data_IF_162410223549
#
_entry.id   IF_162410223549
#
_cell.length_a   1.000
_cell.length_b   1.000
_cell.length_c   1.000
_cell.angle_alpha   90.00
_cell.angle_beta   90.00
_cell.angle_gamma   90.00
#
_symmetry.space_group_name_H-M   'P 1'
#
loop_
_entity.id
_entity.type
_entity.pdbx_description
1 polymer ?
#
# COMPACT_ATOMS: atom_id res chain seq x y z
N UNK A 1 -26.84 44.42 -13.92
CA UNK A 1 -26.14 44.97 -12.31
C UNK A 1 -25.43 44.34 -12.00
N UNK A 2 -24.07 44.80 -11.39
CA UNK A 2 -22.77 44.29 -10.97
C UNK A 2 -23.00 44.02 -9.67
N UNK A 3 -23.04 43.31 -8.71
CA UNK A 3 -23.19 42.91 -7.17
C UNK A 3 -21.69 42.31 -7.03
N UNK A 4 -21.02 43.28 -6.86
CA UNK A 4 -19.46 43.80 -5.99
C UNK A 4 -19.35 42.47 -5.22
N UNK A 5 -18.50 41.19 -6.02
CA UNK A 5 -18.05 40.37 -5.27
C UNK A 5 -16.68 41.66 -4.52
N UNK A 6 -17.37 41.48 -3.23
CA UNK A 6 -16.29 42.20 -2.00
C UNK A 6 -14.90 41.61 -2.29
N UNK A 7 -13.97 41.94 -2.80
CA UNK A 7 -12.31 41.48 -2.92
C UNK A 7 -12.18 41.77 -1.21
N UNK A 8 -12.74 41.02 -0.41
CA UNK A 8 -12.03 41.06 0.96
C UNK A 8 -10.51 40.77 1.27
N UNK A 9 -9.67 41.65 1.18
CA UNK A 9 -7.98 41.25 1.11
C UNK A 9 -7.80 40.99 2.78
N UNK A 10 -8.18 38.98 2.51
CA UNK A 10 -7.81 38.81 3.31
C UNK A 10 -6.60 37.35 3.42
N UNK A 11 -5.66 37.22 2.02
CA UNK A 11 -4.87 36.53 1.53
C UNK A 11 -3.34 36.77 2.83
N UNK A 12 -3.19 35.97 3.81
CA UNK A 12 -1.85 36.02 4.05
C UNK A 12 -1.11 35.78 3.22
N UNK A 13 -1.13 34.51 2.42
CA UNK A 13 -0.37 34.04 1.41
C UNK A 13 -0.45 34.63 -0.20
N UNK A 14 -1.61 35.82 -0.23
CA UNK A 14 -1.69 36.30 -1.29
C UNK A 14 -2.62 35.41 -2.75
N UNK A 15 -2.94 35.53 -3.93
CA UNK A 15 -3.63 35.47 -4.73
C UNK A 15 -3.53 33.89 -5.10
N UNK A 16 -4.56 33.07 -5.71
CA UNK A 16 -4.64 32.01 -5.87
C UNK A 16 -4.15 31.94 -7.28
N UNK A 17 -3.50 30.76 -7.33
CA UNK A 17 -2.45 31.09 -8.63
C UNK A 17 -2.45 28.96 -8.95
N UNK A 18 -3.16 28.10 -8.48
CA UNK A 18 -3.81 26.91 -8.97
C UNK A 18 -4.39 26.77 -10.01
N UNK A 19 -4.75 25.72 -10.99
CA UNK A 19 -5.60 25.43 -11.67
C UNK A 19 -6.95 25.17 -10.83
N UNK A 20 -6.44 24.39 -9.81
CA UNK A 20 -8.40 23.91 -9.08
C UNK A 20 -8.23 24.22 -7.69
N UNK A 21 -9.41 24.88 -7.25
CA UNK A 21 -9.82 25.06 -6.22
C UNK A 21 -11.28 24.25 -5.95
N UNK A 22 -10.71 23.84 -4.56
CA UNK A 22 -12.07 22.88 -4.71
C UNK A 22 -13.16 23.40 -4.09
N UNK A 23 -13.92 22.47 -3.56
CA UNK A 23 -15.75 22.51 -2.67
C UNK A 23 -15.46 23.47 -1.59
N UNK A 24 -14.48 23.41 -0.90
CA UNK A 24 -14.22 23.92 0.76
C UNK A 24 -14.15 25.46 0.49
N UNK A 25 -14.62 26.20 1.37
CA UNK A 25 -14.37 27.98 1.39
C UNK A 25 -13.42 28.31 1.76
N UNK A 26 -12.44 29.16 0.91
CA UNK A 26 -10.97 29.82 0.96
C UNK A 26 -11.32 30.60 2.40
N UNK A 27 -10.51 30.43 3.76
CA UNK A 27 -9.79 31.15 4.24
C UNK A 27 -11.35 31.38 5.46
N UNK A 28 -11.54 30.45 5.08
CA UNK A 28 -12.93 30.59 6.40
C UNK A 28 -12.89 30.61 7.84
N UNK A 29 -11.95 29.20 8.15
CA UNK A 29 -11.41 28.83 9.61
C UNK A 29 -10.37 29.82 10.00
N UNK A 30 -9.29 30.21 9.00
CA UNK A 30 -8.34 30.80 9.25
C UNK A 30 -7.61 31.50 8.24
N UNK A 31 -7.00 32.51 8.24
CA UNK A 31 -6.37 33.34 7.18
C UNK A 31 -5.30 33.11 7.43
N UNK A 32 -4.24 31.36 7.61
CA UNK A 32 -3.15 31.74 7.00
C UNK A 32 -3.36 29.77 6.07
N UNK A 33 -4.66 29.43 6.11
CA UNK A 33 -4.37 28.10 5.62
C UNK A 33 -6.10 28.41 4.54
N UNK A 34 -5.88 27.70 3.35
CA UNK A 34 -7.03 28.26 2.64
C UNK A 34 -8.16 27.48 2.48
N UNK A 35 -7.88 26.13 2.42
CA UNK A 35 -8.79 25.09 2.58
C UNK A 35 -8.29 24.37 3.94
N UNK A 36 -9.18 24.73 5.13
CA UNK A 36 -9.01 24.17 6.55
C UNK A 36 -8.90 22.61 6.60
N UNK A 37 -9.60 22.17 6.23
CA UNK A 37 -10.50 20.79 6.64
C UNK A 37 -9.78 20.11 5.57
N UNK A 38 -9.54 20.05 4.42
CA UNK A 38 -8.72 19.68 3.55
C UNK A 38 -7.29 19.52 3.52
N UNK A 39 -6.63 20.29 3.84
CA UNK A 39 -5.52 20.90 4.56
C UNK A 39 -5.13 19.93 5.88
N UNK A 40 -5.79 19.96 7.31
CA UNK A 40 -5.64 18.64 8.52
C UNK A 40 -5.50 17.47 8.30
N UNK A 41 -6.75 17.08 7.05
CA UNK A 41 -7.22 16.01 6.71
C UNK A 41 -5.72 15.20 6.36
N UNK A 42 -4.96 15.97 5.56
CA UNK A 42 -3.36 15.14 5.17
C UNK A 42 -2.59 14.90 6.34
N UNK A 43 -2.84 14.99 6.93
CA UNK A 43 -2.41 14.14 8.52
C UNK A 43 -2.43 12.81 8.36
N UNK A 44 -3.32 12.52 7.93
CA UNK A 44 -3.53 11.16 7.46
C UNK A 44 -2.52 10.57 6.85
N UNK A 45 -2.40 11.16 5.67
CA UNK A 45 -1.37 10.66 4.96
C UNK A 45 -0.02 10.54 5.34
N UNK A 46 0.19 11.41 6.31
CA UNK A 46 1.82 11.84 6.79
C UNK A 46 1.61 10.66 7.92
N UNK A 47 0.90 10.28 8.94
CA UNK A 47 0.56 9.31 9.64
C UNK A 47 0.82 7.83 9.76
N UNK A 48 0.02 7.51 8.51
CA UNK A 48 -0.05 5.93 8.00
C UNK A 48 1.57 6.27 6.95
N UNK A 49 1.88 7.30 6.01
CA UNK A 49 3.01 6.90 5.32
C UNK A 49 4.25 6.60 6.73
N UNK A 50 4.30 7.46 7.58
CA UNK A 50 5.24 7.24 8.68
C UNK A 50 5.54 5.98 9.11
N UNK A 51 4.42 5.43 9.67
CA UNK A 51 3.83 4.46 10.31
C UNK A 51 3.95 2.87 9.20
N UNK A 52 3.54 3.23 8.24
CA UNK A 52 4.01 2.24 6.76
C UNK A 52 5.40 2.06 6.62
N UNK A 53 6.55 3.27 6.75
CA UNK A 53 7.78 3.26 6.42
C UNK A 53 8.72 2.86 7.53
N UNK A 54 8.02 2.61 8.68
CA UNK A 54 8.54 2.60 10.23
C UNK A 54 8.60 1.01 10.35
N UNK A 55 7.04 0.82 9.69
CA UNK A 55 7.13 -0.72 9.89
C UNK A 55 8.18 -1.68 9.02
N UNK A 56 8.19 -1.11 7.99
CA UNK A 56 8.49 -1.54 7.05
C UNK A 56 10.59 -1.27 7.00
N UNK A 57 10.45 -0.38 7.59
CA UNK A 57 12.19 -0.10 8.72
C UNK A 57 12.70 -1.81 9.65
N UNK A 58 11.45 -1.68 10.02
CA UNK A 58 11.54 -2.07 11.75
C UNK A 58 11.34 -4.07 11.00
N UNK A 59 10.52 -4.06 10.20
CA UNK A 59 10.76 -5.51 9.98
C UNK A 59 11.40 -5.93 8.50
N UNK A 60 12.98 -5.13 8.57
CA UNK A 60 13.86 -5.55 7.25
C UNK A 60 13.40 -5.96 6.26
N UNK A 61 12.34 -5.00 5.47
CA UNK A 61 11.33 -5.43 4.23
C UNK A 61 12.43 -4.67 3.07
N UNK A 62 12.21 -4.86 2.02
CA UNK A 62 13.30 -4.94 1.15
C UNK A 62 13.44 -2.83 0.76
N UNK A 63 14.42 -2.29 0.56
CA UNK A 63 14.64 -0.76 0.48
C UNK A 63 13.25 -0.30 -0.65
N UNK A 64 12.43 -0.61 -1.44
CA UNK A 64 11.67 -0.23 -2.01
C UNK A 64 10.22 0.22 -1.38
N UNK A 65 9.96 -0.41 -0.54
CA UNK A 65 9.02 -0.38 0.83
C UNK A 65 9.04 0.95 1.35
N UNK A 66 10.59 1.21 1.82
CA UNK A 66 10.94 2.66 2.57
C UNK A 66 10.77 3.57 1.40
N UNK A 67 11.30 3.26 0.33
CA UNK A 67 11.07 4.39 -0.69
C UNK A 67 9.75 4.80 -1.14
N UNK A 68 8.51 3.84 -1.48
CA UNK A 68 7.31 3.72 -1.30
C UNK A 68 6.55 4.53 -0.38
N UNK A 69 6.81 4.75 1.22
CA UNK A 69 6.52 5.41 2.13
C UNK A 69 7.31 6.62 2.16
N UNK A 70 8.29 6.92 1.73
CA UNK A 70 8.64 8.10 1.69
C UNK A 70 7.91 8.92 0.29
N UNK A 71 7.48 8.20 -0.64
CA UNK A 71 6.95 8.88 -1.54
C UNK A 71 5.43 9.39 -1.13
N UNK A 72 5.21 8.27 -0.41
CA UNK A 72 3.41 8.54 0.18
C UNK A 72 3.13 9.58 1.22
N UNK A 73 4.44 9.92 1.69
CA UNK A 73 4.65 11.17 2.73
C UNK A 73 4.65 12.73 1.78
N UNK A 74 5.84 12.42 0.85
CA UNK A 74 5.96 13.34 -0.27
C UNK A 74 4.42 13.75 -0.58
N UNK A 75 3.39 13.07 -1.34
CA UNK A 75 2.02 13.26 -1.85
C UNK A 75 1.21 14.01 -0.18
N UNK A 76 1.65 13.91 1.06
CA UNK A 76 0.62 14.20 2.21
C UNK A 76 1.00 15.61 2.43
N UNK A 77 2.62 15.76 2.27
CA UNK A 77 3.24 16.68 2.35
C UNK A 77 3.05 17.74 0.94
N UNK A 78 3.09 17.31 -0.08
CA UNK A 78 2.07 18.56 -1.06
C UNK A 78 0.91 18.62 -0.95
N UNK A 79 0.53 17.62 -0.48
CA UNK A 79 -1.47 17.97 -0.50
C UNK A 79 -1.32 19.52 0.46
N UNK A 80 -0.69 18.56 1.40
CA UNK A 80 -1.06 20.17 2.81
C UNK A 80 -0.61 20.89 2.76
N UNK A 81 0.48 21.65 1.68
CA UNK A 81 1.00 22.51 1.57
C UNK A 81 -0.19 23.14 0.22
N UNK A 82 -0.61 22.47 -0.82
CA UNK A 82 -1.26 22.71 -1.63
C UNK A 82 -2.98 23.57 -1.25
N UNK A 83 -3.07 22.58 -0.37
CA UNK A 83 -4.61 23.21 0.14
C UNK A 83 -4.78 24.45 1.40
N UNK A 84 -3.22 24.33 1.69
CA UNK A 84 -2.94 25.54 2.90
C UNK A 84 -2.87 26.63 1.79
N UNK A 85 -2.37 26.91 0.53
CA UNK A 85 -2.08 28.00 -0.01
C UNK A 85 -2.34 28.57 -1.40
N UNK A 86 -2.98 27.06 -2.11
CA UNK A 86 -3.65 27.09 -3.24
C UNK A 86 -2.94 27.83 -4.49
N UNK A 87 -1.22 27.83 -4.22
CA UNK A 87 -0.41 27.66 -5.44
C UNK A 87 -0.26 26.81 -6.20
N UNK A 88 0.30 26.93 -7.83
CA UNK A 88 0.45 26.25 -8.63
C UNK A 88 1.79 25.03 -8.76
N UNK A 89 2.60 26.21 -7.87
CA UNK A 89 3.96 25.19 -7.36
C UNK A 89 3.43 24.04 -6.70
N UNK A 90 2.81 24.17 -5.46
CA UNK A 90 2.47 23.05 -4.39
C UNK A 90 1.35 21.91 -4.65
N UNK A 91 0.55 22.53 -6.15
CA UNK A 91 -0.28 22.19 -6.83
C UNK A 91 0.73 20.51 -7.49
N UNK A 92 1.44 21.31 -7.93
CA UNK A 92 2.61 20.13 -8.53
C UNK A 92 3.30 19.16 -7.88
N UNK A 93 3.60 19.82 -6.27
CA UNK A 93 4.11 18.73 -5.51
C UNK A 93 3.09 18.17 -4.71
N UNK A 94 1.83 18.46 -5.20
CA UNK A 94 0.22 17.75 -4.44
C UNK A 94 0.42 16.17 -5.64
N UNK A 95 0.34 16.54 -6.67
CA UNK A 95 -0.35 15.30 -8.07
C UNK A 95 1.16 14.76 -8.19
N UNK A 96 2.24 15.41 -8.77
CA UNK A 96 3.26 14.36 -8.99
C UNK A 96 3.93 13.61 -8.34
N UNK A 97 4.26 14.20 -6.98
CA UNK A 97 4.68 12.79 -6.22
C UNK A 97 3.62 11.76 -6.19
N UNK A 98 2.09 11.73 -6.54
CA UNK A 98 1.36 10.63 -6.68
C UNK A 98 1.59 9.74 -7.94
N UNK A 99 2.05 9.86 -8.61
CA UNK A 99 2.29 9.24 -10.24
C UNK A 99 3.91 8.35 -9.26
N UNK A 100 5.25 9.26 -9.05
CA UNK A 100 5.83 8.88 -9.03
C UNK A 100 6.09 8.18 -7.57
N UNK A 101 5.35 8.13 -6.99
CA UNK A 101 5.27 6.74 -5.78
C UNK A 101 4.41 5.41 -6.03
N UNK A 102 3.45 5.22 -6.84
CA UNK A 102 2.40 4.90 -7.86
C UNK A 102 3.63 4.26 -8.76
N UNK A 103 5.11 4.79 -9.47
CA UNK A 103 5.30 4.30 -10.34
C UNK A 103 6.20 3.19 -9.67
N UNK A 104 6.74 2.96 -8.28
CA UNK A 104 7.41 1.89 -7.62
C UNK A 104 6.74 0.93 -7.58
N UNK A 105 5.44 0.41 -6.53
CA UNK A 105 4.62 -0.42 -6.69
C UNK A 105 4.28 -0.81 -8.46
N UNK A 106 3.83 -0.26 -9.11
CA UNK A 106 3.77 -0.21 -10.48
C UNK A 106 5.03 -1.22 -11.36
N UNK A 107 6.67 -0.75 -11.39
CA UNK A 107 7.77 -1.46 -11.24
C UNK A 107 7.69 -2.64 -10.52
N UNK A 108 7.56 -2.75 -9.04
CA UNK A 108 7.52 -4.38 -8.64
C UNK A 108 6.56 -5.18 -9.06
N UNK A 109 5.05 -4.97 -9.33
CA UNK A 109 4.23 -5.60 -9.55
C UNK A 109 4.16 -6.02 -11.25
N UNK A 110 4.83 -5.03 -11.66
CA UNK A 110 4.82 -5.55 -13.34
C UNK A 110 6.35 -6.76 -13.70
N UNK A 111 7.33 -6.24 -12.85
CA UNK A 111 8.38 -6.96 -13.15
C UNK A 111 7.86 -8.57 -12.84
N UNK A 112 7.15 -8.44 -12.05
CA UNK A 112 6.83 -9.91 -11.35
C UNK A 112 5.61 -10.64 -12.09
N UNK A 113 4.87 -9.40 -12.92
CA UNK A 113 4.05 -10.11 -14.47
C UNK A 113 4.56 -11.06 -15.00
N UNK A 114 4.08 -12.59 -14.53
CA UNK A 114 4.32 -13.42 -15.92
C UNK A 114 3.47 -14.67 -15.72
N UNK A 115 2.34 -14.96 -17.07
CA UNK A 115 1.02 -15.26 -17.13
C UNK A 115 1.08 -17.00 -16.63
N UNK A 116 2.76 -17.16 -17.24
CA UNK A 116 3.15 -19.06 -17.06
C UNK A 116 3.07 -19.62 -15.40
N UNK A 117 3.53 -18.34 -14.56
CA UNK A 117 4.00 -18.91 -13.35
C UNK A 117 2.94 -18.38 -12.24
N UNK A 118 1.60 -18.22 -12.26
CA UNK A 118 0.47 -18.01 -11.13
C UNK A 118 0.59 -18.67 -9.91
N UNK A 119 1.07 -20.18 -10.15
CA UNK A 119 0.98 -21.27 -9.31
C UNK A 119 1.87 -21.18 -8.00
N UNK A 120 3.30 -20.78 -8.34
CA UNK A 120 4.66 -21.19 -7.77
C UNK A 120 5.63 -20.33 -8.37
N UNK A 121 5.39 -18.81 -7.82
CA UNK A 121 6.23 -18.00 -8.03
C UNK A 121 8.04 -18.26 -7.94
N UNK A 122 8.76 -18.84 -8.28
CA UNK A 122 10.34 -19.34 -7.29
C UNK A 122 11.19 -18.60 -8.40
N UNK A 123 11.06 -18.30 -9.96
CA UNK A 123 12.16 -18.04 -10.46
C UNK A 123 11.77 -17.05 -10.29
N UNK A 124 13.57 -16.24 -10.06
CA UNK A 124 13.79 -15.04 -9.40
C UNK A 124 13.82 -14.03 -10.65
N UNK A 125 13.09 -12.92 -11.26
CA UNK A 125 12.88 -12.37 -12.16
C UNK A 125 14.17 -11.79 -12.63
N UNK A 126 14.49 -12.00 -14.32
CA UNK A 126 15.49 -11.83 -14.74
C UNK A 126 15.87 -9.77 -14.41
N UNK A 127 17.22 -9.78 -14.42
CA UNK A 127 18.22 -8.45 -13.96
C UNK A 127 17.71 -7.50 -15.64
N UNK A 128 17.54 -8.05 -16.57
CA UNK A 128 16.77 -7.47 -17.92
C UNK A 128 15.88 -6.73 -18.17
N UNK A 129 14.73 -7.80 -17.45
CA UNK A 129 13.34 -7.34 -17.59
C UNK A 129 13.22 -6.30 -16.37
N UNK A 130 13.60 -6.35 -14.99
CA UNK A 130 13.59 -5.48 -14.08
C UNK A 130 14.04 -4.09 -14.53
N UNK A 131 15.17 -4.06 -15.53
CA UNK A 131 15.93 -2.65 -16.18
C UNK A 131 14.97 -2.07 -17.26
N UNK A 132 14.09 -3.13 -18.28
CA UNK A 132 13.32 -2.26 -19.13
C UNK A 132 12.08 -1.83 -18.64
N UNK A 133 11.74 -2.74 -17.54
CA UNK A 133 10.16 -2.19 -17.03
C UNK A 133 10.94 -0.93 -16.13
N UNK A 134 12.16 -0.28 -15.72
CA UNK A 134 11.78 0.67 -14.87
C UNK A 134 12.52 1.73 -15.96
N UNK A 135 12.84 1.43 -16.93
CA UNK A 135 12.69 2.79 -18.66
C UNK A 135 11.75 3.31 -18.71
N UNK A 136 11.24 1.98 -18.66
CA UNK A 136 9.18 2.05 -19.59
C UNK A 136 8.88 3.31 -18.88
N UNK A 137 8.69 2.98 -17.33
CA UNK A 137 7.69 3.13 -16.53
C UNK A 137 8.74 5.05 -15.89
N UNK A 138 9.44 4.51 -15.95
CA UNK A 138 10.70 5.79 -15.19
C UNK A 138 10.22 6.74 -17.11
N UNK A 139 10.27 6.57 -18.33
CA UNK A 139 9.74 7.30 -19.57
C UNK A 139 8.17 7.89 -19.29
N UNK A 140 7.31 6.81 -19.12
CA UNK A 140 6.05 7.47 -18.96
C UNK A 140 5.83 8.85 -17.98
N UNK A 141 6.11 8.52 -16.74
CA UNK A 141 5.82 9.73 -15.63
C UNK A 141 6.70 10.60 -16.09
N UNK A 142 7.74 10.23 -16.80
CA UNK A 142 8.32 12.05 -17.09
C UNK A 142 7.77 12.31 -18.19
N UNK A 143 6.95 11.93 -19.02
CA UNK A 143 6.57 11.94 -19.98
C UNK A 143 5.26 12.71 -19.56
N UNK A 144 4.37 12.07 -18.98
CA UNK A 144 3.11 12.30 -18.56
C UNK A 144 3.42 13.89 -17.38
N UNK A 145 4.71 13.63 -16.96
CA UNK A 145 5.00 15.20 -15.91
C UNK A 145 5.34 16.68 -16.97
N UNK A 146 5.94 16.26 -18.15
CA UNK A 146 5.93 17.21 -19.42
C UNK A 146 5.03 17.76 -19.69
N UNK A 147 4.09 17.16 -20.29
CA UNK A 147 2.88 17.11 -20.75
C UNK A 147 1.91 17.88 -19.51
N UNK A 148 1.75 17.43 -18.14
CA UNK A 148 1.23 18.25 -17.14
C UNK A 148 1.67 19.67 -17.32
N UNK A 149 2.80 19.70 -16.79
CA UNK A 149 3.59 21.61 -16.47
C UNK A 149 3.32 21.84 -17.85
N UNK A 150 3.97 21.67 -19.06
CA UNK A 150 3.86 22.85 -20.19
C UNK A 150 2.10 22.67 -20.65
N UNK A 151 0.98 21.97 -20.54
CA UNK A 151 -0.28 21.85 -21.02
C UNK A 151 -1.40 22.56 -20.24
N UNK A 152 -1.28 21.69 -18.46
CA UNK A 152 -1.95 22.11 -17.70
C UNK A 152 -3.00 21.56 -17.67
N UNK A 153 -3.42 20.50 -18.35
CA UNK A 153 -4.72 19.41 -18.41
C UNK A 153 -4.59 18.72 -17.28
N UNK A 154 -5.31 18.93 -16.08
CA UNK A 154 -5.63 18.30 -15.27
C UNK A 154 -5.90 16.92 -15.28
N UNK A 155 -7.65 17.05 -16.12
CA UNK A 155 -7.90 15.51 -16.26
C UNK A 155 -7.23 14.63 -17.12
N UNK A 156 -6.67 15.41 -17.86
CA UNK A 156 -5.54 14.50 -18.63
C UNK A 156 -4.24 13.29 -17.62
N UNK A 157 -4.09 14.27 -17.03
CA UNK A 157 -3.11 14.13 -15.57
C UNK A 157 -3.87 12.93 -14.39
N UNK A 158 -5.10 13.45 -13.77
CA UNK A 158 -5.91 12.53 -13.44
C UNK A 158 -6.36 10.90 -13.86
N UNK A 159 -6.66 11.10 -15.25
CA UNK A 159 -7.13 10.25 -15.71
C UNK A 159 -5.78 8.57 -16.14
N UNK A 160 -5.02 9.48 -16.29
CA UNK A 160 -3.07 8.36 -16.66
C UNK A 160 -2.76 8.13 -15.58
N UNK A 161 -2.73 8.71 -14.63
CA UNK A 161 -2.86 7.86 -13.09
C UNK A 161 -4.16 6.93 -11.80
N UNK A 162 -5.63 7.15 -12.61
CA UNK A 162 -5.80 6.77 -12.23
C UNK A 162 -5.78 5.23 -13.34
N UNK A 163 -5.35 5.16 -14.48
CA UNK A 163 -5.44 3.87 -15.35
C UNK A 163 -4.13 3.15 -14.50
N UNK A 164 -2.93 4.12 -14.22
CA UNK A 164 -1.68 3.10 -13.64
C UNK A 164 -1.93 2.54 -12.42
N UNK A 165 -3.34 3.49 -12.00
CA UNK A 165 -3.26 2.52 -10.44
C UNK A 165 -4.54 1.59 -10.14
N UNK A 166 -5.27 1.28 -11.12
CA UNK A 166 -5.96 0.62 -11.61
C UNK A 166 -5.13 -0.41 -12.28
N UNK A 167 -4.01 -0.60 -13.07
CA UNK A 167 -3.34 -1.38 -13.18
C UNK A 167 -2.20 -1.85 -12.20
N UNK A 168 -2.04 -1.53 -11.32
CA UNK A 168 -1.12 -1.74 -10.13
C UNK A 168 -2.39 -2.77 -8.88
N UNK A 169 -3.53 -2.71 -8.95
CA UNK A 169 -4.36 -2.71 -8.54
C UNK A 169 -4.96 -4.60 -8.98
N UNK A 170 -5.08 -4.17 -10.55
CA UNK A 170 -5.82 -5.30 -10.85
C UNK A 170 -4.67 -6.32 -11.34
N UNK A 171 -3.97 -5.63 -11.54
CA UNK A 171 -2.25 -6.92 -11.95
C UNK A 171 -1.98 -8.02 -10.37
N UNK A 172 -1.73 -7.10 -9.20
CA UNK A 172 -1.72 -7.30 -7.41
C UNK A 172 -2.73 -8.37 -7.26
N UNK A 173 -3.79 -7.67 -7.37
CA UNK A 173 -5.13 -8.30 -6.31
C UNK A 173 -4.85 -10.00 -7.46
N UNK A 174 -5.32 -9.81 -8.65
CA UNK A 174 -4.96 -10.95 -9.44
C UNK A 174 -3.33 -12.27 -9.06
N UNK A 175 -2.55 -11.47 -8.59
CA UNK A 175 -1.81 -12.54 -7.68
C UNK A 175 -1.85 -13.15 -6.80
N UNK A 176 -2.81 -12.01 -6.09
CA UNK A 176 -3.32 -12.62 -4.71
C UNK A 176 -4.30 -13.63 -5.26
N UNK A 177 -5.39 -13.65 -5.92
CA UNK A 177 -6.23 -14.70 -5.96
C UNK A 177 -5.72 -16.25 -6.55
N UNK A 178 -4.60 -16.02 -7.56
CA UNK A 178 -4.72 -17.15 -8.64
C UNK A 178 -3.21 -18.04 -7.76
N UNK A 179 -2.28 -17.17 -6.43
CA UNK A 179 -1.68 -17.43 -5.83
C UNK A 179 -2.32 -18.73 -5.14
N UNK A 180 -1.53 -20.04 -4.88
CA UNK A 180 -2.14 -21.39 -3.94
C UNK A 180 -1.16 -21.12 -2.85
N UNK A 181 -1.82 -20.55 -1.47
CA UNK A 181 -1.42 -20.96 -0.26
C UNK A 181 -1.50 -21.53 0.52
N UNK A 182 -0.22 -22.28 0.89
CA UNK A 182 -0.68 -23.91 1.40
C UNK A 182 -1.56 -23.56 2.93
N UNK A 183 -1.62 -22.37 3.44
CA UNK A 183 -2.14 -21.52 5.15
C UNK A 183 -4.16 -21.12 4.42
N UNK A 184 -5.00 -21.40 4.49
CA UNK A 184 -6.29 -20.61 4.39
C UNK A 184 -6.13 -19.50 5.09
N UNK A 185 -5.74 -19.09 6.16
CA UNK A 185 -5.28 -18.10 6.72
C UNK A 185 -4.93 -16.76 5.71
N UNK A 186 -3.73 -17.41 5.42
CA UNK A 186 -3.00 -16.34 4.98
C UNK A 186 -3.48 -15.85 3.49
N UNK A 187 -4.68 -16.62 2.62
CA UNK A 187 -5.44 -16.39 1.27
C UNK A 187 -6.62 -15.16 2.22
N UNK A 188 -7.19 -15.87 3.00
CA UNK A 188 -8.44 -15.28 3.52
C UNK A 188 -7.26 -13.85 3.98
N UNK A 189 -6.46 -13.14 5.35
CA UNK A 189 -6.08 -11.74 5.34
C UNK A 189 -5.32 -11.42 4.23
N UNK A 190 -4.48 -11.88 3.66
CA UNK A 190 -4.34 -11.32 1.86
C UNK A 190 -5.84 -10.52 1.57
N UNK A 191 -6.86 -11.28 1.09
CA UNK A 191 -8.09 -10.94 0.10
C UNK A 191 -8.83 -9.92 1.14
N UNK A 192 -8.58 -10.18 2.24
CA UNK A 192 -9.03 -8.87 3.47
C UNK A 192 -8.60 -7.79 3.42
N UNK A 193 -7.65 -7.87 3.31
CA UNK A 193 -6.16 -6.08 3.49
C UNK A 193 -6.61 -5.90 1.84
N UNK A 194 -6.54 -6.50 1.01
CA UNK A 194 -6.48 -6.14 -0.62
C UNK A 194 -8.07 -5.44 -0.73
N UNK A 195 -9.20 -6.20 -0.37
CA UNK A 195 -10.23 -5.58 -0.38
C UNK A 195 -10.60 -4.51 0.39
N UNK A 196 -10.04 -4.53 1.67
CA UNK A 196 -10.66 -3.01 2.80
C UNK A 196 -10.01 -1.86 2.49
N UNK A 197 -8.46 -2.17 1.33
CA UNK A 197 -7.73 -0.73 1.03
C UNK A 197 -8.58 -0.33 -0.26
N UNK A 198 -9.11 -1.46 -1.13
CA UNK A 198 -9.68 -1.11 -2.50
C UNK A 198 -10.97 -0.51 -2.25
N UNK A 199 -11.62 -0.62 -1.20
CA UNK A 199 -13.34 0.05 -0.82
C UNK A 199 -12.87 1.02 0.13
N UNK A 200 -11.89 0.75 0.58
CA UNK A 200 -11.59 2.74 1.07
C UNK A 200 -11.35 3.43 -0.05
N UNK A 201 -10.60 2.97 -0.51
CA UNK A 201 -9.90 4.25 -1.23
C UNK A 201 -11.29 4.61 -2.84
N UNK A 202 -12.00 3.28 -2.96
CA UNK A 202 -13.23 3.82 -3.73
C UNK A 202 -14.42 4.47 -2.87
N UNK A 203 -15.05 4.35 -2.04
CA UNK A 203 -15.44 5.49 -1.25
C UNK A 203 -14.87 6.64 -0.96
N UNK A 204 -13.63 7.04 -0.72
CA UNK A 204 -12.98 8.11 -0.92
C UNK A 204 -13.06 8.58 -2.25
N UNK A 205 -12.83 8.04 -3.75
CA UNK A 205 -13.25 8.41 -4.94
C UNK A 205 -14.50 8.48 -5.15
N UNK A 206 -15.75 8.56 -4.48
CA UNK A 206 -16.93 8.72 -4.48
C UNK A 206 -17.33 10.34 -3.46
N UNK A 207 -16.54 10.52 -2.59
CA UNK A 207 -16.44 11.34 -1.90
C UNK A 207 -15.80 12.69 -2.75
N UNK A 208 -14.93 12.56 -3.19
CA UNK A 208 -13.84 13.48 -4.55
C UNK A 208 -15.11 13.94 -5.43
N UNK A 209 -15.40 13.04 -6.33
CA UNK A 209 -16.76 13.03 -6.92
C UNK A 209 -17.66 13.69 -6.39
N UNK A 210 -18.54 13.70 -5.27
CA UNK A 210 -19.65 14.35 -4.69
C UNK A 210 -19.30 15.25 -4.14
N UNK A 211 -18.13 16.15 -3.85
CA UNK A 211 -17.62 17.87 -3.39
C UNK A 211 -17.50 17.79 -4.98
N UNK A 212 -16.67 17.60 -6.12
CA UNK A 212 -16.88 18.14 -7.36
C UNK A 212 -18.33 18.21 -8.10
N UNK A 213 -19.28 17.81 -8.21
CA UNK A 213 -20.27 17.52 -8.90
C UNK A 213 -21.27 18.36 -8.28
N UNK A 214 -21.53 18.38 -6.58
CA UNK A 214 -22.42 18.36 -5.62
C UNK A 214 -22.21 20.04 -5.17
N UNK A 215 -20.96 20.67 -5.41
CA UNK A 215 -20.21 21.88 -4.62
C UNK A 215 -21.11 22.94 -3.79
N UNK A 216 -22.57 23.16 -4.79
CA UNK A 216 -23.04 24.74 -4.42
C UNK A 216 -24.08 23.60 -2.96
N UNK A 217 -24.25 22.43 -3.12
CA UNK A 217 -25.29 21.86 -2.70
C UNK A 217 -24.81 21.56 -1.03
N UNK A 218 -23.17 21.67 -0.81
CA UNK A 218 -23.05 21.40 0.27
C UNK A 218 -22.55 22.71 1.06
N UNK A 219 -22.09 23.52 0.30
CA UNK A 219 -21.82 24.79 1.04
C UNK A 219 -23.31 25.57 1.19
N UNK A 220 -24.77 24.71 0.94
CA UNK A 220 -25.66 25.91 1.39
C UNK A 220 -26.16 24.95 2.65
N UNK A 221 -25.99 23.43 2.88
CA UNK A 221 -26.00 22.92 4.00
C UNK A 221 -25.29 23.01 4.83
N UNK A 222 -24.17 23.45 4.76
CA UNK A 222 -23.33 24.22 5.47
C UNK A 222 -23.16 25.64 6.49
N UNK A 223 -23.77 26.52 5.18
CA UNK A 223 -24.24 27.55 5.51
C UNK A 223 -25.38 27.98 6.04
N UNK A 224 -26.65 27.42 5.76
CA UNK A 224 -27.91 27.76 6.39
C UNK A 224 -27.86 26.65 7.48
N UNK A 225 -27.77 25.45 7.60
CA UNK A 225 -27.96 24.13 8.25
C UNK A 225 -27.01 23.96 9.71
N UNK A 226 -26.14 23.75 9.37
CA UNK A 226 -24.86 23.00 9.98
C UNK A 226 -23.87 24.13 11.01
N UNK A 227 -23.57 24.95 10.12
CA UNK A 227 -22.81 26.35 10.44
C UNK A 227 -21.22 25.54 11.01
N UNK A 228 -20.16 26.01 11.50
CA UNK A 228 -19.22 25.71 11.91
C UNK A 228 -19.32 25.52 13.48
N UNK A 229 -19.01 24.11 14.12
CA UNK A 229 -18.25 23.42 13.78
C UNK A 229 -18.72 22.13 12.79
N UNK A 230 -19.73 21.81 12.88
CA UNK A 230 -20.59 20.57 12.56
C UNK A 230 -20.21 20.25 10.69
N UNK A 231 -20.42 21.68 9.94
CA UNK A 231 -20.37 21.68 8.54
C UNK A 231 -19.15 21.05 8.21
N UNK A 232 -17.91 20.79 9.19
CA UNK A 232 -16.54 20.00 8.53
C UNK A 232 -17.18 18.65 8.37
N UNK A 233 -18.13 18.24 8.63
CA UNK A 233 -17.97 16.65 8.57
C UNK A 233 -18.70 16.64 6.63
N UNK A 234 -19.16 17.73 6.45
CA UNK A 234 -19.56 18.31 4.46
C UNK A 234 -18.60 18.83 3.57
N UNK A 235 -17.26 18.77 4.53
CA UNK A 235 -16.09 18.59 3.42
C UNK A 235 -15.96 17.30 2.64
N UNK A 236 -16.45 16.96 2.20
CA UNK A 236 -15.77 15.63 1.43
C UNK A 236 -14.52 15.66 0.77
N UNK A 237 -14.66 16.49 0.32
CA UNK A 237 -12.85 16.56 -0.05
C UNK A 237 -11.54 15.80 0.63
N UNK A 238 -12.08 16.47 2.43
CA UNK A 238 -11.10 16.31 3.28
C UNK A 238 -11.75 14.79 3.53
N UNK A 239 -12.85 13.97 3.20
CA UNK A 239 -12.81 12.61 3.51
C UNK A 239 -11.71 11.72 2.52
N UNK A 240 -12.16 12.31 1.32
CA UNK A 240 -10.82 11.41 0.42
C UNK A 240 -9.74 11.31 0.93
N UNK A 241 -9.23 12.31 1.31
CA UNK A 241 -7.69 12.38 2.17
C UNK A 241 -7.44 11.35 3.18
N UNK A 242 -8.88 11.03 4.27
CA UNK A 242 -8.78 10.11 5.17
C UNK A 242 -8.97 8.68 4.53
N UNK A 243 -9.87 9.22 3.64
CA UNK A 243 -10.08 7.45 3.11
C UNK A 243 -9.12 6.99 2.55
N UNK A 244 -9.00 7.67 1.11
CA UNK A 244 -7.67 7.22 0.45
C UNK A 244 -6.14 7.27 1.14
N UNK A 245 -5.87 7.66 2.37
CA UNK A 245 -4.73 8.07 3.05
C UNK A 245 -4.57 6.21 3.80
N UNK A 246 -5.96 6.20 4.45
CA UNK A 246 -5.83 4.55 4.92
C UNK A 246 -5.95 3.69 3.96
N UNK A 247 -6.61 3.93 2.93
CA UNK A 247 -6.86 2.63 1.60
C UNK A 247 -5.63 2.57 1.41
N UNK A 248 -4.63 3.81 0.71
CA UNK A 248 -3.39 3.11 0.17
C UNK A 248 -2.38 2.42 1.01
N UNK A 249 -2.60 2.63 2.76
CA UNK A 249 -1.65 2.34 3.70
C UNK A 249 -2.10 0.84 3.30
N UNK A 250 -3.36 0.18 3.84
CA UNK A 250 -3.85 -0.99 3.94
C UNK A 250 -3.35 -1.98 2.65
N UNK A 251 -3.29 -1.47 1.46
CA UNK A 251 -3.16 -2.30 0.47
C UNK A 251 -1.59 -1.98 0.18
N UNK A 252 -0.81 -1.15 0.77
CA UNK A 252 0.73 -1.19 0.90
C UNK A 252 0.99 -2.02 1.94
N UNK A 253 -0.01 -2.34 2.79
CA UNK A 253 0.64 -3.77 3.51
C UNK A 253 0.32 -4.95 3.06
N UNK A 254 -0.73 -4.90 2.03
CA UNK A 254 -1.09 -6.18 1.10
C UNK A 254 0.10 -6.58 0.51
N UNK A 255 0.74 -5.05 -0.41
CA UNK A 255 1.75 -5.39 -1.27
C UNK A 255 2.91 -5.86 -0.81
N UNK A 256 3.37 -5.68 0.73
CA UNK A 256 4.32 -6.12 1.76
C UNK A 256 4.21 -7.65 1.61
N UNK A 257 2.95 -8.00 2.08
CA UNK A 257 2.84 -9.41 2.74
C UNK A 257 2.93 -10.07 0.92
N UNK A 258 2.44 -10.17 0.01
CA UNK A 258 2.16 -10.88 -0.77
C UNK A 258 3.94 -10.56 -1.79
N UNK A 259 4.53 -9.44 -1.63
CA UNK A 259 5.87 -10.21 -1.85
C UNK A 259 6.60 -11.12 -0.53
N UNK A 260 6.40 -10.86 0.74
CA UNK A 260 7.20 -11.99 1.23
C UNK A 260 6.84 -13.26 0.88
N UNK A 261 5.16 -13.68 -0.12
CA UNK A 261 4.69 -14.86 -0.08
C UNK A 261 5.65 -14.94 -1.88
N UNK A 262 5.66 -14.40 -2.56
CA UNK A 262 6.52 -14.26 -3.75
C UNK A 262 7.99 -14.88 -3.51
N UNK A 263 8.33 -14.43 -1.96
CA UNK A 263 9.79 -14.44 -2.01
C UNK A 263 10.31 -16.04 -1.65
N UNK A 264 8.82 -16.27 -0.58
CA UNK A 264 9.16 -17.55 -0.19
C UNK A 264 9.57 -17.44 1.37
N UNK A 265 9.83 -16.38 2.13
CA UNK A 265 10.08 -15.85 3.49
C UNK A 265 8.66 -15.76 4.20
N UNK A 266 7.43 -15.55 3.90
CA UNK A 266 6.25 -15.65 4.64
C UNK A 266 6.28 -16.12 5.86
N UNK A 267 7.03 -17.28 6.07
CA UNK A 267 6.84 -18.31 6.95
C UNK A 267 7.97 -16.88 8.82
N UNK A 268 8.74 -16.38 8.21
CA UNK A 268 9.56 -15.67 8.89
C UNK A 268 8.70 -14.05 9.53
N UNK A 269 7.32 -14.06 9.25
CA UNK A 269 6.13 -12.73 9.61
C UNK A 269 5.02 -13.50 10.44
N UNK A 270 4.58 -12.73 10.92
CA UNK A 270 2.75 -12.89 11.73
C UNK A 270 2.12 -11.72 11.18
N UNK A 271 0.83 -12.25 9.87
CA UNK A 271 0.06 -11.32 9.84
C UNK A 271 -1.14 -10.71 10.85
N UNK A 272 -0.97 -9.84 11.18
CA UNK A 272 -1.57 -9.17 12.63
C UNK A 272 -3.03 -8.01 12.11
N UNK A 273 -3.80 -8.07 13.03
CA UNK A 273 -5.04 -7.09 12.69
C UNK A 273 -4.60 -6.59 13.91
N UNK A 274 -4.35 -4.74 14.36
CA UNK A 274 -4.52 -3.88 14.94
C UNK A 274 -5.87 -3.42 15.20
N UNK A 275 -6.43 -3.59 16.40
CA UNK A 275 -7.81 -2.98 16.13
C UNK A 275 -8.37 -3.76 16.35
N UNK A 276 -8.94 -4.93 15.24
CA UNK A 276 -9.53 -5.74 14.60
C UNK A 276 -9.37 -5.60 12.94
N UNK A 277 -9.21 -4.55 12.74
CA UNK A 277 -8.73 -3.62 11.38
C UNK A 277 -8.19 -2.74 10.85
N UNK A 278 -6.35 -2.50 11.82
CA UNK A 278 -5.61 -2.02 10.63
C UNK A 278 -4.73 -3.02 10.48
N UNK A 279 -4.28 -3.83 9.60
CA UNK A 279 -3.55 -4.97 8.93
C UNK A 279 -1.92 -4.20 9.32
N UNK A 280 -1.24 -5.42 10.18
CA UNK A 280 0.43 -5.24 9.89
C UNK A 280 0.65 -6.34 9.58
N UNK A 281 2.04 -6.51 9.13
CA UNK A 281 3.26 -7.64 9.06
C UNK A 281 4.46 -7.78 9.97
N UNK A 282 4.30 -8.47 10.78
CA UNK A 282 5.41 -8.18 11.77
C UNK A 282 6.46 -9.44 11.77
N UNK A 283 7.54 -9.29 12.10
CA UNK A 283 8.45 -10.63 11.84
C UNK A 283 8.35 -11.22 12.96
N UNK A 284 8.56 -12.32 12.94
CA UNK A 284 8.36 -13.59 14.25
C UNK A 284 9.80 -12.83 15.35
N UNK A 285 10.33 -12.59 15.26
CA UNK A 285 11.68 -12.03 16.26
C UNK A 285 10.75 -11.25 16.89
N UNK A 286 10.11 -10.10 16.52
CA UNK A 286 10.23 -8.75 17.41
C UNK A 286 8.83 -9.21 18.54
N UNK A 287 8.52 -8.61 19.35
CA UNK A 287 7.86 -8.85 20.03
C UNK A 287 6.70 -7.42 19.98
N UNK A 288 5.07 -8.43 20.39
CA UNK A 288 3.69 -7.48 19.70
C UNK A 288 3.32 -7.41 21.33
N UNK A 289 3.46 -5.81 21.66
CA UNK A 289 2.98 -5.10 22.92
C UNK A 289 1.67 -4.53 22.53
N UNK A 290 1.15 -4.91 22.05
CA UNK A 290 -0.61 -4.26 21.88
C UNK A 290 -1.71 -5.40 21.66
N UNK A 291 -2.46 -4.99 21.82
CA UNK A 291 -3.70 -6.47 21.32
C UNK A 291 -4.06 -6.26 20.36
N UNK A 292 -3.89 -7.29 19.53
CA UNK A 292 -4.01 -8.02 18.24
C UNK A 292 -4.96 -8.82 17.84
N UNK A 293 -5.30 -9.03 16.53
CA UNK A 293 -5.94 -10.33 16.18
C UNK A 293 -4.94 -10.89 14.75
N UNK A 294 -5.62 -12.46 14.48
CA UNK A 294 -4.79 -12.93 13.25
C UNK A 294 -5.75 -13.00 12.16
N UNK A 295 -6.88 -12.24 12.43
CA UNK A 295 -8.28 -12.06 11.96
C UNK A 295 -8.50 -10.99 11.54
N UNK A 296 -9.18 -10.99 10.43
CA UNK A 296 -10.12 -9.39 10.25
C UNK A 296 -11.25 -9.87 10.87
N UNK A 297 -11.61 -8.55 12.25
CA UNK A 297 -12.63 -8.50 12.81
C UNK A 297 -12.70 -9.75 13.94
N UNK A 298 -11.58 -10.61 13.98
CA UNK A 298 -10.77 -11.30 14.50
C UNK A 298 -11.29 -11.43 16.16
N UNK A 299 -11.07 -12.60 17.17
CA UNK A 299 -10.88 -12.18 18.81
C UNK A 299 -9.79 -11.99 19.07
N UNK A 300 -8.83 -11.08 20.12
CA UNK A 300 -7.75 -10.63 20.53
C UNK A 300 -6.99 -11.90 21.01
N UNK A 301 -5.75 -12.06 20.63
CA UNK A 301 -4.96 -13.34 21.55
C UNK A 301 -4.66 -12.10 23.09
N UNK A 302 -4.86 -13.18 23.79
CA UNK A 302 -4.42 -13.33 25.32
C UNK A 302 -2.83 -13.12 25.55
N UNK A 303 -2.20 -12.43 26.68
CA UNK A 303 -0.73 -12.73 26.69
C UNK A 303 -0.36 -13.74 27.34
N UNK A 304 -1.10 -14.53 27.32
CA UNK A 304 -0.47 -16.25 27.74
C UNK A 304 -0.38 -17.23 26.55
N UNK A 305 -0.91 -17.03 24.93
CA UNK A 305 -0.84 -17.77 24.23
C UNK A 305 0.20 -17.70 23.23
N UNK A 306 1.61 -17.21 23.63
CA UNK A 306 2.77 -17.28 22.84
C UNK A 306 3.46 -18.30 23.09
N UNK A 307 3.55 -18.77 24.06
CA UNK A 307 4.36 -20.12 24.65
C UNK A 307 4.02 -21.50 23.76
N UNK A 308 2.55 -21.57 22.82
CA UNK A 308 1.94 -22.94 22.65
C UNK A 308 2.52 -22.84 21.34
N UNK A 309 3.34 -22.10 20.26
CA UNK A 309 4.06 -21.96 19.48
C UNK A 309 5.24 -22.96 19.13
N UNK A 310 5.59 -23.68 20.37
CA UNK A 310 6.92 -24.54 19.91
C UNK A 310 6.56 -25.98 19.91
N UNK A 311 5.10 -26.24 19.82
CA UNK A 311 4.67 -27.52 19.78
C UNK A 311 4.12 -28.00 18.42
N UNK A 312 4.95 -27.98 17.26
CA UNK A 312 4.57 -28.60 16.24
C UNK A 312 5.18 -30.00 16.31
N UNK A 313 4.62 -31.28 15.92
CA UNK A 313 5.51 -32.16 16.17
C UNK A 313 6.62 -32.75 15.21
N UNK A 314 7.69 -32.52 15.42
CA UNK A 314 8.67 -33.26 14.85
C UNK A 314 8.21 -34.33 14.22
N UNK A 315 7.63 -34.31 12.67
CA UNK A 315 7.81 -36.03 12.54
C UNK A 315 8.98 -36.88 11.77
N UNK A 316 9.03 -37.92 12.77
CA UNK A 316 10.34 -38.67 13.02
C UNK A 316 11.34 -38.63 11.89
N UNK A 317 12.38 -38.50 11.49
CA UNK A 317 13.73 -38.74 10.87
C UNK A 317 14.55 -39.83 11.45
N UNK A 318 13.68 -40.92 11.50
CA UNK A 318 14.39 -41.91 11.68
C UNK A 318 14.36 -42.97 10.53
N UNK A 319 15.63 -42.60 10.12
CA UNK A 319 16.17 -43.24 8.55
C UNK A 319 17.46 -43.90 8.96
N UNK A 320 17.41 -44.90 9.48
CA UNK A 320 18.71 -45.63 9.96
C UNK A 320 19.84 -45.80 8.88
N UNK A 321 20.70 -45.25 8.89
CA UNK A 321 22.20 -45.56 7.86
C UNK A 321 22.75 -47.10 7.99
N UNK A 322 22.10 -47.87 6.41
CA UNK A 322 22.83 -48.55 6.73
C UNK A 322 24.48 -48.67 6.10
N UNK A 323 25.20 -48.28 6.80
CA UNK A 323 26.52 -48.35 6.69
C UNK A 323 27.25 -49.86 6.22
N UNK A 324 27.17 -49.41 4.72
CA UNK A 324 28.05 -51.18 4.29
C UNK A 324 29.54 -51.41 4.87
N UNK A 325 29.48 -52.29 5.31
CA UNK A 325 30.54 -53.52 5.98
C UNK A 325 31.63 -53.90 4.97
N UNK A 326 32.62 -53.43 4.36
CA UNK A 326 33.29 -54.47 3.52
C UNK A 326 34.04 -55.52 4.75
N UNK A 327 34.48 -56.62 4.29
CA UNK A 327 35.29 -57.43 4.89
C UNK A 327 36.74 -58.12 4.13
N UNK A 328 37.89 -57.35 3.96
CA UNK A 328 38.76 -57.97 3.56
C UNK A 328 40.13 -58.89 4.42
N UNK A 329 40.30 -59.56 4.17
CA UNK A 329 41.35 -60.98 4.25
C UNK A 329 41.25 -62.02 5.74
N UNK A 330 41.33 -63.25 4.90
CA UNK A 330 41.90 -64.13 6.28
C UNK A 330 41.40 -65.46 6.01
N UNK A 331 42.32 -65.77 5.05
CA UNK A 331 42.86 -67.52 5.33
C UNK A 331 41.77 -68.96 4.78
N UNK A 332 42.56 -69.55 3.96
CA UNK A 332 42.33 -71.21 3.79
C UNK A 332 41.57 -72.30 4.15
N UNK A 333 41.02 -72.68 3.47
CA UNK A 333 41.17 -74.28 3.26
C UNK A 333 40.79 -75.07 1.54
N UNK A 334 40.97 -75.82 1.21
CA UNK A 334 41.17 -76.91 0.69
C UNK A 334 39.81 -77.85 0.51
N UNK A 335 38.97 -78.38 -0.13
CA UNK A 335 39.20 -79.89 -1.18
C UNK A 335 37.48 -80.25 -1.83
N UNK A 336 37.94 -80.60 -3.00
CA UNK A 336 36.83 -81.72 -3.99
C UNK A 336 35.79 -81.33 -3.61
N UNK A 337 34.81 -81.49 -5.02
CA UNK A 337 35.29 -82.63 -6.09
C UNK A 337 33.94 -82.97 -6.58
N UNK A 338 33.59 -83.33 -7.43
CA UNK A 338 32.43 -84.30 -8.51
C UNK A 338 31.41 -83.59 -8.14
N UNK A 339 29.89 -84.28 -8.61
CA UNK A 339 29.93 -84.59 -10.22
C UNK A 339 28.57 -84.66 -10.76
N UNK A 340 28.46 -84.54 -12.10
CA UNK A 340 27.33 -84.65 -12.78
C UNK A 340 25.62 -83.66 -12.49
N UNK A 341 24.98 -84.22 -13.65
CA UNK A 341 23.35 -83.67 -13.81
C UNK A 341 23.08 -82.84 -14.40
#
# INVERSE_FOLDING_TARGET
MALSRTTSKWWVLGETTAIIDWCEENYVVSKYVAEWSNTISNSMFLLTAAYSTYCAYRNGLERRFILIGLGFALVGVGSWLFHMTLKFRFQLLDELPMVYATAIPAWSVFCEFNWSTYRYHTEKVSPKKQLWMFFGIMSFVTALTYVYIKYRIVLLFQFLYGLLTIAVVAISTSFAYFMEAKDPMVKKNLCATMGLGIVLFSVGFVFWEMDQLFCPFWIHIRREYLALPLGVLLEMHGWWHLLTGMGVYTYLVALQYLRALTLGVDKDFTFIWRWGVIPEIIRNDLAITTKYSLEFWGPYISEGDNHTQESLPSTNRDVSVAQTADPMTGGKVVQTGQVQG
#
